data_IF_050804189912
#
_entry.id   IF_050804189912
#
_cell.length_a   1.000
_cell.length_b   1.000
_cell.length_c   1.000
_cell.angle_alpha   90.00
_cell.angle_beta   90.00
_cell.angle_gamma   90.00
#
_symmetry.space_group_name_H-M   'P 1'
#
loop_
_entity.id
_entity.type
_entity.pdbx_description
1 polymer ?
#
# COMPACT_ATOMS: atom_id res chain seq x y z
N UNK A 1 -9.56 -13.17 7.26
CA UNK A 1 -10.10 -12.10 6.61
C UNK A 1 -9.03 -10.60 6.07
N UNK A 2 -8.01 -11.09 5.10
CA UNK A 2 -7.14 -10.42 4.79
C UNK A 2 -7.41 -9.74 3.39
N UNK A 3 -8.11 -10.60 2.50
CA UNK A 3 -8.47 -10.21 1.02
C UNK A 3 -9.63 -8.97 0.73
N UNK A 4 -10.60 -9.07 1.54
CA UNK A 4 -11.46 -7.72 1.54
C UNK A 4 -10.47 -6.29 2.08
N UNK A 5 -10.03 -6.72 3.19
CA UNK A 5 -8.97 -5.39 3.24
C UNK A 5 -8.31 -4.66 2.12
N UNK A 6 -7.19 -5.98 1.78
CA UNK A 6 -6.45 -5.70 0.14
C UNK A 6 -7.50 -5.13 -1.09
N UNK A 7 -9.09 -5.65 -1.43
CA UNK A 7 -9.32 -5.31 -2.49
C UNK A 7 -10.35 -3.73 -2.01
N UNK A 8 -10.41 -3.77 -0.97
CA UNK A 8 -10.24 -1.78 -0.75
C UNK A 8 -9.45 -0.97 -0.88
N UNK A 9 -8.66 -1.14 -0.43
CA UNK A 9 -7.37 -0.63 -0.79
C UNK A 9 -7.07 -0.42 -2.01
N UNK A 10 -7.33 -1.61 -3.05
CA UNK A 10 -6.84 -1.47 -4.39
C UNK A 10 -8.02 -0.34 -4.89
N UNK A 11 -9.27 -0.71 -4.60
CA UNK A 11 -10.56 0.31 -4.89
C UNK A 11 -10.06 1.90 -4.83
N UNK A 12 -9.33 1.66 -3.45
CA UNK A 12 -9.08 3.33 -3.55
C UNK A 12 -8.28 3.67 -3.53
N UNK A 13 -7.27 2.87 -4.07
CA UNK A 13 -5.53 3.45 -5.28
C UNK A 13 -6.08 3.53 -7.07
N UNK A 14 -7.13 2.85 -7.72
CA UNK A 14 -7.38 2.55 -8.31
C UNK A 14 -8.40 4.19 -8.76
N UNK A 15 -8.98 4.40 -7.87
CA UNK A 15 -9.76 5.65 -7.69
C UNK A 15 -8.50 6.73 -7.79
N UNK A 16 -7.51 6.70 -7.43
CA UNK A 16 -6.28 7.92 -7.54
C UNK A 16 -5.62 7.38 -8.74
N UNK A 17 -5.80 6.84 -9.24
CA UNK A 17 -5.41 6.08 -10.42
C UNK A 17 -4.48 6.00 -10.65
N UNK A 18 -3.79 5.11 -9.46
CA UNK A 18 -2.39 3.98 -9.11
C UNK A 18 -2.65 2.72 -9.86
N UNK A 19 -1.77 1.87 -10.30
CA UNK A 19 -2.31 0.05 -10.62
C UNK A 19 -1.78 -0.36 -9.08
N UNK A 20 -2.39 -1.31 -8.85
CA UNK A 20 -2.36 -2.32 -8.71
C UNK A 20 -2.36 -3.73 -8.68
N UNK A 21 -1.88 -4.49 -8.76
CA UNK A 21 -1.45 -6.14 -9.37
C UNK A 21 -1.90 -7.12 -7.61
N UNK A 22 -3.08 -7.98 -7.66
CA UNK A 22 -3.26 -8.43 -6.83
C UNK A 22 -2.67 -9.87 -6.42
N UNK A 23 -1.87 -10.28 -5.41
CA UNK A 23 -1.34 -11.54 -5.21
C UNK A 23 -2.11 -12.36 -3.50
N UNK A 24 -3.12 -12.38 -4.12
CA UNK A 24 -4.02 -13.40 -2.83
C UNK A 24 -3.37 -14.55 -2.39
N UNK A 25 -2.68 -15.48 -3.51
CA UNK A 25 -2.39 -16.97 -3.25
C UNK A 25 -0.87 -17.11 -2.88
N UNK A 26 -0.50 -15.95 -2.11
CA UNK A 26 0.59 -15.87 -1.07
C UNK A 26 0.63 -15.73 0.04
N UNK A 27 1.53 -16.24 1.04
CA UNK A 27 1.29 -16.48 2.33
C UNK A 27 2.21 -15.51 2.88
N UNK A 28 1.96 -14.24 3.05
CA UNK A 28 1.03 -13.55 3.81
C UNK A 28 0.61 -13.22 2.06
N UNK A 29 -0.83 -12.72 1.94
CA UNK A 29 -1.45 -12.36 0.58
C UNK A 29 -1.36 -10.37 0.49
N UNK A 30 -0.61 -9.94 -0.72
CA UNK A 30 -0.53 -8.93 -0.84
C UNK A 30 -1.01 -7.94 -2.34
N UNK A 31 -1.15 -6.82 -2.29
CA UNK A 31 -0.72 -6.02 -3.42
C UNK A 31 0.78 -5.74 -3.61
N UNK A 32 0.66 -5.61 -5.35
CA UNK A 32 1.85 -4.95 -5.53
C UNK A 32 1.22 -3.24 -6.41
N UNK A 33 1.84 -2.41 -5.52
CA UNK A 33 1.29 -1.08 -6.45
C UNK A 33 2.44 -0.26 -6.63
N UNK A 34 1.69 0.69 -7.43
CA UNK A 34 2.50 1.45 -8.41
C UNK A 34 2.00 2.45 -8.72
N UNK A 35 2.80 4.31 -8.29
CA UNK A 35 2.50 5.46 -8.66
C UNK A 35 2.26 5.42 -9.82
N UNK A 36 1.51 6.60 -9.93
CA UNK A 36 1.35 6.23 -11.80
C UNK A 36 2.43 6.81 -12.44
N UNK A 37 3.21 7.56 -12.18
CA UNK A 37 4.42 8.64 -12.69
C UNK A 37 5.58 7.52 -12.53
N UNK A 38 5.22 5.99 -12.14
CA UNK A 38 6.51 5.32 -11.98
C UNK A 38 6.06 3.67 -12.42
N UNK A 39 6.85 3.51 -13.59
CA UNK A 39 6.53 1.99 -14.42
C UNK A 39 7.06 0.88 -14.09
N UNK A 40 8.27 0.93 -13.41
CA UNK A 40 9.18 0.28 -13.10
C UNK A 40 9.29 0.21 -11.22
N UNK A 41 9.12 0.94 -10.47
CA UNK A 41 9.34 1.06 -9.20
C UNK A 41 7.75 0.71 -8.21
N UNK A 42 7.57 -0.15 -7.21
CA UNK A 42 6.30 -0.06 -6.70
C UNK A 42 6.72 -1.17 -5.53
N UNK A 43 5.55 -0.71 -4.31
CA UNK A 43 5.48 -1.29 -3.10
C UNK A 43 4.69 -2.54 -2.74
N UNK A 44 5.37 -3.46 -1.73
CA UNK A 44 4.27 -4.58 -2.13
C UNK A 44 3.59 -4.54 -0.53
N UNK A 45 2.06 -4.41 -0.70
CA UNK A 45 1.15 -4.01 0.41
C UNK A 45 0.50 -5.27 1.31
N UNK A 46 1.13 -5.74 1.86
CA UNK A 46 0.18 -6.89 2.72
C UNK A 46 -1.34 -6.42 3.99
N UNK A 47 -1.42 -7.40 4.57
CA UNK A 47 -2.70 -6.89 6.25
C UNK A 47 -2.04 -7.96 6.66
N UNK A 48 -1.47 -7.25 8.10
CA UNK A 48 -1.03 -8.05 9.43
C UNK A 48 -1.71 -7.86 10.47
N UNK A 49 -2.38 -8.65 11.49
CA UNK A 49 -2.68 -8.56 12.86
C UNK A 49 -1.39 -8.03 13.88
N UNK A 50 -1.81 -6.93 14.51
CA UNK A 50 -0.86 -6.52 15.33
C UNK A 50 -1.79 -6.05 16.96
N UNK A 51 -0.83 -6.23 17.72
CA UNK A 51 -1.55 -5.87 19.16
C UNK A 51 -1.95 -4.27 19.09
N UNK A 52 -2.97 -3.94 19.66
CA UNK A 52 -3.30 -2.48 19.69
C UNK A 52 -2.69 -1.90 21.45
N UNK A 53 -3.29 -2.84 22.16
CA UNK A 53 -3.48 -2.67 23.35
C UNK A 53 -2.67 -3.65 24.36
N UNK A 54 -1.81 -3.56 25.08
CA UNK A 54 -1.50 -4.85 26.71
C UNK A 54 -2.99 -5.12 26.85
N UNK A 55 -3.70 -4.71 26.32
CA UNK A 55 -5.03 -6.21 27.08
C UNK A 55 -5.02 -6.93 25.69
N UNK A 56 -4.38 -6.96 24.56
CA UNK A 56 -4.66 -8.08 23.32
C UNK A 56 -5.67 -7.90 22.26
N UNK A 57 -6.26 -6.72 22.61
CA UNK A 57 -6.69 -6.72 20.95
C UNK A 57 -5.72 -6.81 20.06
N UNK A 58 -5.83 -7.24 18.54
CA UNK A 58 -5.70 -7.55 17.55
C UNK A 58 -6.73 -6.32 16.41
N UNK A 59 -5.45 -5.46 15.97
CA UNK A 59 -6.12 -4.74 14.99
C UNK A 59 -5.24 -5.07 13.71
N UNK A 60 -6.26 -5.27 12.90
CA UNK A 60 -5.68 -5.73 11.05
C UNK A 60 -4.93 -4.15 11.08
N UNK A 61 -3.71 -4.21 10.41
CA UNK A 61 -2.75 -3.11 9.78
C UNK A 61 -2.59 -3.45 8.46
N UNK A 62 -2.67 -2.42 6.98
CA UNK A 62 -1.89 -1.91 6.34
C UNK A 62 -1.05 -2.30 6.49
N UNK A 63 0.03 -2.98 5.44
CA UNK A 63 1.68 -2.87 5.89
C UNK A 63 2.40 -3.14 4.98
N UNK A 64 3.37 -1.92 4.28
CA UNK A 64 4.45 -2.48 3.58
C UNK A 64 5.73 -3.85 4.00
N UNK A 65 5.02 -4.65 2.90
CA UNK A 65 6.28 -6.13 3.36
C UNK A 65 7.13 -6.00 3.39
N UNK A 66 8.05 -6.93 4.65
CA UNK A 66 7.15 -7.36 5.71
C UNK A 66 6.62 -6.81 6.92
N UNK A 67 6.91 -5.41 7.31
CA UNK A 67 6.82 -5.34 8.96
C UNK A 67 6.76 -3.49 8.95
N UNK A 68 6.46 -2.71 7.73
CA UNK A 68 6.12 -1.06 7.90
C UNK A 68 4.89 -1.50 8.17
N UNK A 69 3.91 -0.86 9.62
CA UNK A 69 2.99 -0.21 9.37
C UNK A 69 2.56 1.18 8.54
N UNK A 70 1.69 0.98 7.44
CA UNK A 70 1.20 1.93 7.15
C UNK A 70 0.35 2.68 7.76
N UNK A 71 -1.51 2.26 7.97
CA UNK A 71 -2.31 2.50 8.74
C UNK A 71 -3.28 1.08 9.13
N UNK A 72 -3.76 1.18 10.15
CA UNK A 72 -4.76 0.67 10.34
C UNK A 72 -5.90 0.15 9.00
N UNK A 73 -6.45 -0.76 9.02
CA UNK A 73 -6.97 -1.41 8.29
C UNK A 73 -8.46 -0.78 7.97
N UNK A 74 -8.99 -0.41 8.78
CA UNK A 74 -10.47 1.16 8.89
C UNK A 74 -9.79 1.98 8.36
N UNK A 75 -8.58 2.71 8.41
CA UNK A 75 -8.22 3.90 7.45
C UNK A 75 -7.76 3.96 6.36
N UNK A 76 -8.28 3.53 5.42
CA UNK A 76 -7.76 3.40 4.06
C UNK A 76 -7.48 4.30 3.38
N UNK A 77 -7.66 5.56 3.40
CA UNK A 77 -7.22 6.98 2.86
C UNK A 77 -5.74 6.98 3.39
N UNK A 78 -5.60 6.89 4.69
CA UNK A 78 -4.48 6.75 5.45
C UNK A 78 -3.43 5.95 4.86
N UNK A 79 -3.58 4.73 4.92
CA UNK A 79 -2.60 3.76 3.94
C UNK A 79 -2.11 4.37 2.94
N UNK A 80 -3.50 4.78 1.51
CA UNK A 80 -3.22 5.49 0.36
C UNK A 80 -1.93 6.67 0.68
N UNK A 81 -2.24 7.26 1.63
CA UNK A 81 -1.43 8.35 1.98
C UNK A 81 0.20 8.42 2.64
N UNK A 82 0.16 7.36 3.11
CA UNK A 82 1.67 6.47 3.82
C UNK A 82 2.41 5.84 2.41
N UNK A 83 1.38 4.88 1.57
CA UNK A 83 2.27 4.90 -0.07
C UNK A 83 2.56 6.15 -0.81
N UNK A 84 1.83 7.16 -0.73
CA UNK A 84 1.97 8.39 -1.64
C UNK A 84 3.38 9.02 -0.80
N UNK A 85 3.43 8.58 0.43
CA UNK A 85 4.21 9.86 0.82
C UNK A 85 5.45 8.56 0.91
N UNK A 86 5.93 7.13 0.74
CA UNK A 86 6.79 6.34 0.55
C UNK A 86 7.27 6.61 -0.56
N UNK A 87 6.28 6.40 -1.74
CA UNK A 87 6.95 6.39 -3.23
C UNK A 87 7.02 8.00 -3.83
N UNK A 88 6.56 9.07 -3.36
CA UNK A 88 6.43 10.81 -3.77
C UNK A 88 8.02 11.31 -4.40
N UNK A 89 9.22 10.90 -3.37
CA UNK A 89 10.13 11.47 -3.77
C UNK A 89 10.74 10.45 -5.16
N UNK A 90 10.63 9.59 -5.02
CA UNK A 90 10.87 8.56 -6.70
C UNK A 90 9.90 9.05 -7.88
N UNK A 91 8.47 9.62 -7.78
CA UNK A 91 8.06 9.71 -8.75
C UNK A 91 8.42 11.58 -8.71
N UNK A 92 8.36 12.17 -7.80
CA UNK A 92 9.18 13.80 -8.30
C UNK A 92 9.81 13.24 -9.01
N UNK A 93 11.32 12.14 -9.13
CA UNK A 93 12.93 12.56 -9.78
C UNK A 93 12.12 11.76 -11.47
N UNK A 94 11.46 10.98 -11.25
CA UNK A 94 10.97 10.50 -12.61
C UNK A 94 10.31 11.73 -13.59
N UNK A 95 9.61 12.70 -13.01
CA UNK A 95 9.09 13.40 -13.63
C UNK A 95 9.80 14.34 -14.45
N UNK A 96 11.27 14.70 -13.65
CA UNK A 96 12.05 15.72 -13.11
C UNK A 96 12.88 15.44 -14.82
N UNK A 97 13.29 14.02 -14.72
CA UNK A 97 14.22 13.21 -15.83
C UNK A 97 12.99 13.01 -17.19
N UNK A 98 11.90 13.00 -16.57
CA UNK A 98 10.78 13.55 -18.19
C UNK A 98 11.07 14.80 -18.55
N UNK A 99 10.66 15.84 -18.04
CA UNK A 99 10.68 16.65 -18.00
C UNK A 99 12.07 17.44 -19.06
N UNK A 100 13.25 16.88 -18.67
CA UNK A 100 14.73 16.83 -19.15
C UNK A 100 14.90 16.26 -20.85
N UNK A 101 14.06 15.09 -21.09
CA UNK A 101 13.85 14.69 -22.43
C UNK A 101 13.72 15.64 -23.44
#
# INVERSE_FOLDING_TARGET
MVTPHLERLAEELADDGWRSLPYYEHDPAYLRVWHPDLDCFGLSVGVLPFLATAAGEAVWWYVLLPHVRLAPCDDVPGAVGQIALLLGPWAMAARSQEAAR
#
